data_IF_209505530558
#
_entry.id   IF_209505530558
#
_cell.length_a   1.000
_cell.length_b   1.000
_cell.length_c   1.000
_cell.angle_alpha   90.00
_cell.angle_beta   90.00
_cell.angle_gamma   90.00
#
_symmetry.space_group_name_H-M   'P 1'
#
loop_
_entity.id
_entity.type
_entity.pdbx_description
1 polymer ?
#
# COMPACT_ATOMS: atom_id res chain seq x y z
N UNK A 1 -5.59 -2.23 -15.48
CA UNK A 1 -6.95 -1.89 -15.14
C UNK A 1 -7.45 -2.63 -13.93
N UNK A 2 -8.76 -2.06 -13.29
CA UNK A 2 -9.23 -2.43 -12.54
C UNK A 2 -10.37 -3.37 -12.95
N UNK A 3 -10.38 -4.72 -12.35
CA UNK A 3 -10.88 -6.35 -12.44
C UNK A 3 -12.67 -5.72 -12.24
N UNK A 4 -13.89 -5.69 -13.21
CA UNK A 4 -15.15 -5.45 -12.97
C UNK A 4 -15.37 -6.63 -12.01
N UNK A 5 -14.97 -7.91 -12.05
CA UNK A 5 -15.87 -9.13 -11.89
C UNK A 5 -15.25 -8.86 -9.79
N UNK A 6 -14.31 -8.31 -9.37
CA UNK A 6 -14.10 -8.16 -7.79
C UNK A 6 -13.34 -7.01 -7.23
N UNK A 7 -13.42 -6.11 -8.21
CA UNK A 7 -12.23 -4.65 -8.13
C UNK A 7 -11.17 -4.31 -7.77
N UNK A 8 -10.43 -5.78 -8.24
CA UNK A 8 -9.09 -5.51 -7.45
C UNK A 8 -8.17 -5.68 -8.99
N UNK A 9 -6.81 -5.69 -8.50
CA UNK A 9 -5.72 -5.51 -9.98
C UNK A 9 -5.13 -6.79 -9.85
N UNK A 10 -4.58 -7.00 -11.27
CA UNK A 10 -3.61 -8.49 -11.85
C UNK A 10 -2.69 -7.71 -12.14
N UNK A 11 -1.55 -8.75 -12.33
CA UNK A 11 -0.03 -7.82 -12.97
C UNK A 11 -0.03 -7.56 -14.27
N UNK A 12 -1.11 -8.63 -15.31
CA UNK A 12 -1.61 -8.16 -16.75
C UNK A 12 -2.76 -8.36 -17.15
N UNK A 13 -3.20 -7.25 -17.07
CA UNK A 13 -4.64 -6.94 -17.93
C UNK A 13 -4.56 -7.34 -19.14
N UNK A 14 -5.69 -8.52 -19.61
CA UNK A 14 -6.76 -8.88 -20.55
C UNK A 14 -6.19 -10.62 -21.35
N UNK A 15 -5.66 -11.58 -20.60
CA UNK A 15 -5.49 -12.82 -21.45
C UNK A 15 -6.23 -13.88 -21.02
N UNK A 16 -7.74 -14.23 -21.14
CA UNK A 16 -8.64 -14.87 -20.64
C UNK A 16 -8.07 -16.36 -19.96
N UNK A 17 -7.09 -16.85 -20.04
CA UNK A 17 -6.19 -17.83 -19.94
C UNK A 17 -5.06 -18.19 -19.01
N UNK A 18 -4.61 -17.06 -18.28
CA UNK A 18 -3.58 -16.70 -17.79
C UNK A 18 -3.35 -16.55 -16.14
N UNK A 19 -3.03 -17.35 -14.97
CA UNK A 19 -3.58 -17.50 -13.71
C UNK A 19 -2.38 -15.48 -13.34
N UNK A 20 -2.24 -14.89 -14.49
CA UNK A 20 -1.54 -13.52 -14.41
C UNK A 20 -2.50 -12.70 -14.23
N UNK A 21 -4.00 -12.97 -15.06
CA UNK A 21 -5.07 -12.30 -15.12
C UNK A 21 -5.94 -12.20 -14.02
N UNK A 22 -5.70 -12.71 -13.28
CA UNK A 22 -6.46 -12.82 -11.90
C UNK A 22 -5.68 -11.49 -10.83
N UNK A 23 -7.14 -11.18 -10.26
CA UNK A 23 -6.33 -10.13 -8.96
C UNK A 23 -5.71 -10.76 -8.23
N UNK A 24 -4.73 -10.16 -7.88
CA UNK A 24 -4.00 -10.62 -6.73
C UNK A 24 -4.24 -9.34 -5.50
N UNK A 25 -3.98 -10.11 -4.47
CA UNK A 25 -3.83 -8.67 -3.02
C UNK A 25 -2.62 -7.90 -3.13
N UNK A 26 -1.36 -8.12 -3.69
CA UNK A 26 -0.50 -7.21 -3.29
C UNK A 26 -0.81 -6.51 -4.63
N UNK A 27 -0.88 -6.73 -5.85
CA UNK A 27 -1.15 -5.99 -7.11
C UNK A 27 -2.71 -4.80 -6.67
N UNK A 28 -3.44 -5.42 -5.59
CA UNK A 28 -4.64 -4.55 -5.18
C UNK A 28 -4.47 -3.68 -4.68
N UNK A 29 -2.87 -3.74 -3.46
CA UNK A 29 -2.75 -2.61 -3.41
C UNK A 29 -1.54 -1.55 -4.14
N UNK A 30 -1.37 -1.91 -5.01
CA UNK A 30 -0.82 -1.34 -5.77
C UNK A 30 -1.51 -0.41 -6.82
N UNK A 31 -2.69 -0.78 -7.17
CA UNK A 31 -4.14 -0.29 -8.05
C UNK A 31 -4.48 0.50 -7.05
N UNK A 32 -4.41 0.79 -5.57
CA UNK A 32 -5.14 1.77 -4.75
C UNK A 32 -4.10 2.66 -4.92
N UNK A 33 -2.79 2.30 -4.52
CA UNK A 33 -1.66 3.43 -4.62
C UNK A 33 -2.02 3.90 -5.76
N UNK A 34 -2.06 3.52 -6.64
CA UNK A 34 -1.79 4.60 -8.11
C UNK A 34 -3.33 4.99 -8.31
N UNK A 35 -4.14 5.09 -7.79
CA UNK A 35 -5.82 5.59 -7.66
C UNK A 35 -5.48 6.91 -6.79
N UNK A 36 -4.80 6.62 -5.50
CA UNK A 36 -4.77 8.05 -4.67
C UNK A 36 -3.77 8.91 -5.17
N UNK A 37 -2.53 8.59 -5.69
CA UNK A 37 -1.44 9.19 -6.70
C UNK A 37 -2.20 10.50 -8.04
N UNK A 38 -3.17 9.66 -8.19
CA UNK A 38 -4.27 9.98 -9.42
C UNK A 38 -5.04 10.79 -9.22
N UNK A 39 -5.33 10.90 -7.81
CA UNK A 39 -6.87 11.96 -7.23
C UNK A 39 -5.62 12.76 -6.54
N UNK A 40 -4.28 12.66 -5.82
CA UNK A 40 -3.44 13.43 -5.51
C UNK A 40 -3.44 14.83 -6.71
N UNK A 41 -3.32 14.46 -7.89
CA UNK A 41 -2.64 15.26 -8.85
C UNK A 41 -4.11 15.74 -9.69
N UNK A 42 -5.16 15.01 -9.50
CA UNK A 42 -6.51 15.23 -10.23
C UNK A 42 -7.49 15.78 -9.89
N UNK A 43 -7.16 15.69 -8.67
CA UNK A 43 -8.69 16.13 -8.13
C UNK A 43 -9.13 17.70 -7.20
N UNK A 44 -10.15 17.96 -7.75
CA UNK A 44 -11.31 18.76 -7.28
C UNK A 44 -10.51 18.98 -5.89
N UNK A 45 -10.51 20.37 -5.23
CA UNK A 45 -10.94 21.05 -3.91
C UNK A 45 -12.23 20.29 -3.94
N UNK A 46 -11.67 19.52 -2.51
CA UNK A 46 -12.82 19.09 -1.39
C UNK A 46 -13.11 17.44 -1.92
N UNK A 47 -12.71 17.01 -2.61
CA UNK A 47 -13.19 15.67 -3.57
C UNK A 47 -12.48 14.63 -2.36
N UNK A 48 -13.58 13.99 -1.56
CA UNK A 48 -12.70 12.76 -1.01
C UNK A 48 -12.62 11.56 -1.61
N UNK A 49 -11.08 10.72 -1.27
CA UNK A 49 -11.02 10.19 -2.42
C UNK A 49 -11.48 8.46 -1.60
N UNK A 50 -12.53 8.94 -0.25
CA UNK A 50 -13.99 7.74 -0.05
C UNK A 50 -15.08 7.48 -0.45
N UNK A 51 -15.28 8.23 -2.26
CA UNK A 51 -15.72 8.90 -2.17
C UNK A 51 -15.98 7.77 -3.95
N UNK A 52 -14.87 7.61 -4.14
CA UNK A 52 -14.21 7.42 -5.40
C UNK A 52 -14.63 5.23 -5.86
N UNK A 53 -15.75 5.17 -6.00
CA UNK A 53 -16.51 3.40 -6.44
C UNK A 53 -14.83 3.01 -6.97
N UNK A 54 -13.88 3.02 -7.32
CA UNK A 54 -12.72 2.34 -7.32
C UNK A 54 -12.59 2.01 -6.61
N UNK A 55 -12.27 2.86 -5.46
CA UNK A 55 -11.14 3.07 -4.46
C UNK A 55 -12.40 2.10 -3.11
N UNK A 56 -13.55 2.10 -3.00
CA UNK A 56 -14.41 1.58 -2.43
C UNK A 56 -14.49 0.03 -2.88
N UNK A 57 -14.11 0.07 -4.09
CA UNK A 57 -14.12 -1.86 -4.58
C UNK A 57 -12.70 -2.44 -4.09
N UNK A 58 -11.73 -1.56 -4.16
CA UNK A 58 -9.97 -1.80 -3.99
C UNK A 58 -10.28 -2.69 -2.70
N UNK A 59 -10.54 -1.80 -1.83
CA UNK A 59 -10.87 -1.91 -0.17
C UNK A 59 -11.14 -2.69 0.13
N UNK A 60 -12.57 -3.04 -0.14
CA UNK A 60 -13.39 -3.95 0.27
C UNK A 60 -12.69 -5.79 -0.36
N UNK A 61 -11.75 -5.72 -1.43
CA UNK A 61 -11.19 -6.43 -2.09
C UNK A 61 -10.26 -6.96 -1.45
N UNK A 62 -9.43 -5.99 -0.49
CA UNK A 62 -8.31 -5.85 -0.05
C UNK A 62 -8.39 -6.51 1.44
N UNK A 63 -10.00 -6.13 2.01
CA UNK A 63 -10.11 -6.76 3.16
C UNK A 63 -10.40 -8.00 3.42
N UNK A 64 -11.18 -8.79 2.14
CA UNK A 64 -11.33 -10.15 2.06
C UNK A 64 -10.34 -11.11 2.24
N UNK A 65 -9.12 -10.57 1.66
CA UNK A 65 -7.70 -10.90 2.09
C UNK A 65 -7.17 -11.09 3.49
N UNK A 66 -6.89 -9.41 4.41
CA UNK A 66 -6.48 -9.95 5.30
C UNK A 66 -6.46 -10.47 6.46
N UNK A 67 -5.40 -11.49 6.49
CA UNK A 67 -5.99 -12.48 7.35
C UNK A 67 -4.20 -12.53 8.32
N UNK A 68 -4.09 -13.43 9.53
CA UNK A 68 -2.75 -13.67 10.06
C UNK A 68 -1.90 -14.64 8.91
N UNK A 69 -2.82 -15.40 8.13
CA UNK A 69 -1.66 -16.09 7.02
C UNK A 69 -1.68 -15.41 5.90
N UNK A 70 -2.14 -14.27 5.73
CA UNK A 70 -1.74 -13.60 4.08
C UNK A 70 -0.70 -12.60 4.56
N UNK A 71 -0.54 -12.28 6.10
CA UNK A 71 0.23 -11.34 6.09
C UNK A 71 1.56 -11.62 6.53
N UNK A 72 1.68 -13.29 6.79
CA UNK A 72 2.64 -13.76 6.36
C UNK A 72 3.66 -13.55 5.41
N UNK A 73 2.80 -13.38 4.27
CA UNK A 73 3.96 -12.29 3.39
C UNK A 73 3.94 -11.17 3.77
N UNK A 74 5.42 -11.33 3.72
CA UNK A 74 6.06 -9.81 4.38
C UNK A 74 5.85 -8.63 3.26
N UNK A 75 5.86 -8.97 1.80
CA UNK A 75 5.96 -8.01 1.06
C UNK A 75 3.99 -7.41 1.12
N UNK A 76 3.25 -8.54 0.93
CA UNK A 76 2.14 -7.96 0.97
C UNK A 76 1.46 -7.48 2.22
N UNK A 77 1.90 -7.89 3.27
CA UNK A 77 2.13 -7.20 4.93
C UNK A 77 2.73 -5.13 4.53
N UNK A 78 3.64 -5.26 4.30
CA UNK A 78 4.06 -4.11 4.03
C UNK A 78 3.08 -3.38 2.99
N UNK A 79 2.89 -3.81 2.20
CA UNK A 79 1.77 -3.07 0.98
C UNK A 79 0.83 -3.07 1.49
N UNK A 80 -0.09 -3.90 2.59
CA UNK A 80 -1.06 -3.18 3.30
C UNK A 80 -1.26 -2.03 3.84
N UNK A 81 -0.02 -1.66 4.74
CA UNK A 81 0.22 -0.77 5.47
C UNK A 81 0.28 0.24 4.59
N UNK A 82 1.37 0.46 3.17
CA UNK A 82 0.88 1.43 2.75
C UNK A 82 -0.15 1.87 2.08
N UNK A 83 -0.89 0.90 2.22
CA UNK A 83 -2.50 1.84 1.74
C UNK A 83 -3.17 2.08 3.37
N UNK A 84 -3.06 1.70 4.20
CA UNK A 84 -3.78 1.81 5.67
C UNK A 84 -3.20 3.00 5.98
N UNK A 85 -1.98 3.22 5.63
CA UNK A 85 -1.07 4.88 5.84
C UNK A 85 -1.96 6.15 5.36
N UNK A 86 -1.56 5.65 3.64
CA UNK A 86 -2.29 6.66 2.52
C UNK A 86 -3.57 7.11 3.27
N UNK A 87 -4.12 6.27 2.95
CA UNK A 87 -5.66 6.06 3.33
C UNK A 87 -6.30 6.39 4.47
N UNK A 88 -5.41 6.74 5.53
CA UNK A 88 -5.84 6.97 6.74
C UNK A 88 -6.39 5.91 7.74
N UNK A 89 -6.42 4.43 7.25
CA UNK A 89 -7.59 4.02 7.90
C UNK A 89 -6.99 3.24 9.04
N UNK A 90 -7.72 3.07 9.69
CA UNK A 90 -7.42 1.76 11.03
C UNK A 90 -7.86 0.52 10.75
N UNK A 91 -8.58 0.56 9.72
CA UNK A 91 -9.23 -0.80 9.68
C UNK A 91 -9.80 -0.85 8.22
N UNK A 92 -9.01 -2.05 7.39
CA UNK A 92 -9.53 -2.27 5.90
C UNK A 92 -10.32 -3.74 6.10
N UNK A 93 -11.42 -3.56 5.59
CA UNK A 93 -12.79 -4.22 5.51
C UNK A 93 -13.19 -4.28 7.19
N UNK A 94 -13.29 -5.67 8.15
CA UNK A 94 -13.78 -5.31 9.58
C UNK A 94 -12.29 -5.88 10.23
N UNK A 95 -10.98 -5.66 9.79
CA UNK A 95 -10.16 -5.72 10.12
C UNK A 95 -9.18 -4.86 10.66
N UNK A 96 -8.72 -5.12 11.89
CA UNK A 96 -7.00 -4.15 12.12
C UNK A 96 -6.05 -4.35 11.67
N UNK A 97 -5.86 -3.97 10.20
CA UNK A 97 -4.87 -4.80 9.39
C UNK A 97 -3.32 -4.47 10.36
N UNK A 98 -2.93 -3.50 11.43
CA UNK A 98 -1.98 -2.86 11.83
C UNK A 98 -1.97 -4.24 13.41
N UNK A 99 -2.75 -4.81 14.05
CA UNK A 99 -2.79 -5.24 14.96
C UNK A 99 -2.29 -6.68 14.38
N UNK A 100 -2.93 -7.13 13.31
CA UNK A 100 -3.14 -8.50 12.38
C UNK A 100 -1.16 -8.38 11.97
N UNK A 101 -0.57 -7.99 11.75
CA UNK A 101 0.56 -7.23 11.12
C UNK A 101 1.53 -7.20 12.37
N UNK A 102 1.41 -7.05 13.27
CA UNK A 102 2.26 -6.52 14.56
C UNK A 102 2.64 -8.10 15.22
N UNK A 103 1.20 -8.68 15.39
CA UNK A 103 1.13 -9.73 15.63
C UNK A 103 1.77 -11.19 15.27
N UNK A 104 1.60 -11.31 13.50
CA UNK A 104 2.75 -12.06 13.32
C UNK A 104 4.09 -11.77 12.96
N UNK A 105 4.22 -10.30 13.19
CA UNK A 105 6.17 -9.74 13.43
C UNK A 105 6.35 -10.25 14.60
N UNK A 106 5.53 -10.09 15.95
CA UNK A 106 6.31 -10.35 16.95
C UNK A 106 6.20 -12.08 17.19
N UNK A 107 5.28 -12.65 16.56
CA UNK A 107 5.24 -14.52 16.83
C UNK A 107 6.53 -15.11 15.41
N UNK A 108 7.15 -14.11 14.69
CA UNK A 108 8.04 -14.08 13.72
C UNK A 108 9.56 -13.62 13.82
N UNK A 109 9.82 -13.27 15.14
CA UNK A 109 10.68 -12.52 14.73
C UNK A 109 12.27 -13.64 15.54
N UNK A 110 13.21 -13.57 15.35
CA UNK A 110 14.26 -14.92 15.16
C UNK A 110 14.92 -14.36 17.05
N UNK A 111 15.37 -14.89 17.27
CA UNK A 111 16.32 -14.83 18.65
C UNK A 111 17.58 -13.22 18.47
N UNK A 112 18.10 -13.05 16.84
CA UNK A 112 19.41 -12.01 16.76
C UNK A 112 18.36 -10.53 16.06
N UNK A 113 17.15 -10.90 16.44
CA UNK A 113 16.21 -9.76 15.91
C UNK A 113 15.67 -9.70 14.80
N UNK A 114 16.34 -10.68 13.90
CA UNK A 114 15.99 -10.53 12.09
C UNK A 114 14.66 -11.03 12.28
N UNK A 115 13.90 -11.23 10.51
CA UNK A 115 12.92 -12.40 10.48
C UNK A 115 12.95 -13.00 8.81
N UNK A 116 12.99 -13.88 8.97
CA UNK A 116 13.08 -14.59 7.98
C UNK A 116 12.21 -15.71 7.84
N UNK A 117 10.99 -15.44 7.08
CA UNK A 117 9.73 -16.04 6.73
C UNK A 117 9.55 -16.56 5.15
N UNK A 118 10.39 -16.24 4.25
CA UNK A 118 10.71 -16.45 3.18
C UNK A 118 9.59 -16.85 2.22
N UNK A 119 8.36 -16.53 2.40
CA UNK A 119 6.91 -16.30 2.14
C UNK A 119 6.72 -16.17 0.65
N UNK A 120 7.58 -15.35 -0.28
CA UNK A 120 7.36 -14.83 -1.55
C UNK A 120 8.58 -14.83 -2.13
N UNK A 121 8.30 -15.14 -3.60
CA UNK A 121 9.39 -14.95 -4.47
C UNK A 121 10.50 -14.16 -4.87
N UNK A 122 11.72 -14.52 -4.13
CA UNK A 122 12.90 -13.42 -4.13
C UNK A 122 13.09 -12.90 -2.86
N UNK A 123 12.70 -13.61 -1.55
CA UNK A 123 12.35 -13.43 -0.04
C UNK A 123 13.86 -13.78 0.47
N UNK A 124 14.53 -12.87 1.19
CA UNK A 124 15.45 -12.97 1.57
C UNK A 124 15.58 -12.42 3.19
N UNK A 125 16.08 -12.98 4.30
CA UNK A 125 16.27 -12.76 5.66
C UNK A 125 16.56 -10.53 5.54
N UNK A 126 17.37 -10.60 4.74
CA UNK A 126 17.47 -9.14 5.00
C UNK A 126 15.82 -8.37 4.08
N UNK A 127 15.62 -8.93 3.56
CA UNK A 127 14.23 -8.24 2.96
C UNK A 127 13.65 -8.00 3.63
N UNK A 128 13.34 -9.64 4.12
CA UNK A 128 12.19 -9.82 5.41
C UNK A 128 12.05 -8.53 6.38
N UNK A 129 13.75 -8.90 6.82
CA UNK A 129 13.79 -7.97 7.94
C UNK A 129 13.41 -6.25 7.56
N UNK A 130 13.70 -6.21 6.52
CA UNK A 130 13.49 -4.23 6.10
C UNK A 130 12.05 -4.49 6.14
N UNK A 131 11.15 -5.07 5.15
CA UNK A 131 9.93 -4.78 4.73
C UNK A 131 8.82 -4.92 6.54
N UNK A 132 9.71 -5.97 7.10
CA UNK A 132 9.40 -5.88 9.08
C UNK A 132 9.76 -4.84 9.35
N UNK A 133 10.36 -3.73 9.87
CA UNK A 133 10.55 -2.50 9.90
C UNK A 133 10.31 -1.65 9.48
N UNK A 134 10.09 -1.62 8.31
CA UNK A 134 9.23 -0.21 7.47
C UNK A 134 7.90 -0.51 7.93
N UNK A 135 7.12 -1.80 8.05
CA UNK A 135 5.81 -2.05 8.82
C UNK A 135 5.70 -1.16 10.37
N UNK A 136 6.55 -1.82 11.09
CA UNK A 136 6.47 -1.58 12.45
C UNK A 136 6.43 0.19 12.88
N UNK A 137 7.32 0.81 12.09
CA UNK A 137 7.59 2.09 11.30
C UNK A 137 6.45 3.00 11.53
N UNK A 138 5.43 2.01 10.97
CA UNK A 138 4.55 3.05 10.27
C UNK A 138 4.78 4.50 9.77
N UNK A 139 5.49 4.26 8.66
CA UNK A 139 6.56 5.80 7.81
C UNK A 139 5.60 6.20 6.68
N UNK A 140 4.91 7.16 7.33
CA UNK A 140 3.53 7.81 6.89
C UNK A 140 4.52 8.99 5.88
N UNK A 141 5.10 8.24 4.52
CA UNK A 141 5.45 8.55 3.22
C UNK A 141 4.72 9.41 3.17
N UNK A 142 3.74 9.92 3.08
CA UNK A 142 2.56 10.69 2.72
C UNK A 142 2.67 11.92 2.96
N UNK A 143 3.15 12.24 4.38
CA UNK A 143 3.08 13.63 5.28
C UNK A 143 4.67 13.99 4.97
N UNK A 144 5.61 13.37 5.04
CA UNK A 144 6.88 13.31 4.44
C UNK A 144 6.91 14.30 3.06
N UNK A 145 6.11 13.13 1.93
CA UNK A 145 6.14 14.18 0.66
C UNK A 145 5.02 15.27 0.43
N UNK A 146 3.78 15.38 1.44
CA UNK A 146 2.81 16.30 1.38
C UNK A 146 3.79 17.79 2.07
N UNK A 147 4.26 17.59 3.33
CA UNK A 147 5.28 18.72 3.84
C UNK A 147 6.47 18.91 2.51
N UNK A 148 6.91 18.44 2.01
CA UNK A 148 8.02 18.76 0.89
C UNK A 148 7.88 19.07 -0.46
N UNK A 149 6.66 18.83 -1.22
CA UNK A 149 6.19 18.87 -1.90
C UNK A 149 5.70 20.44 -2.51
N UNK A 150 5.07 21.15 -1.68
CA UNK A 150 5.05 23.02 -1.76
C UNK A 150 6.35 23.17 -1.94
N UNK A 151 7.52 22.56 -1.46
CA UNK A 151 8.64 23.32 -0.98
C UNK A 151 9.50 23.15 -3.11
N UNK A 152 9.14 21.59 -2.92
CA UNK A 152 9.42 21.45 -3.99
C UNK A 152 8.71 22.04 -5.55
N UNK A 153 7.40 22.61 -5.35
CA UNK A 153 6.65 23.38 -6.36
C UNK A 153 7.54 24.25 -6.50
N UNK A 154 7.83 25.01 -5.46
CA UNK A 154 8.40 26.63 -5.77
C UNK A 154 9.80 26.24 -6.34
N UNK A 155 10.62 25.51 -6.33
CA UNK A 155 11.70 25.33 -6.72
C UNK A 155 11.21 25.40 -8.53
N UNK A 156 10.60 24.59 -8.85
CA UNK A 156 9.94 24.43 -10.54
C UNK A 156 9.42 25.68 -11.07
N UNK A 157 8.59 26.52 -10.32
CA UNK A 157 8.22 27.84 -10.64
C UNK A 157 9.78 28.86 -11.92
N UNK A 158 9.17 28.70 -12.79
CA UNK A 158 10.61 29.29 -13.32
C UNK A 158 10.23 31.21 -13.57
N UNK A 159 10.38 31.82 -12.29
CA UNK A 159 10.26 33.02 -12.39
C UNK A 159 10.07 33.78 -11.00
N UNK A 160 10.07 33.23 -9.66
CA UNK A 160 10.46 33.60 -8.23
C UNK A 160 12.24 33.76 -8.45
N UNK A 161 12.33 34.96 -8.39
CA UNK A 161 13.24 36.29 -7.98
C UNK A 161 13.65 36.46 -5.94
N UNK A 162 14.75 36.41 -5.81
CA UNK A 162 14.49 36.26 -3.80
C UNK A 162 14.23 37.49 -3.95
N UNK A 163 13.48 38.62 -3.51
CA UNK A 163 12.76 39.82 -3.05
C UNK A 163 14.61 40.16 -1.36
N UNK A 164 15.33 40.87 -2.31
CA UNK A 164 16.17 41.37 -1.38
C UNK A 164 15.77 41.99 -0.30
#
# INVERSE_FOLDING_TARGET
TQSAADGGWAYQPGFADNTMTSSTPAMTCVGLLGLAMGHGVTAKPGAKLADDPAIARGLRKLGDHISAQAMNDFYFMWSVERVGMLYQLKTIGNVDWYEVGEGMLLANQQMDGSWSVQSYHGSTTALDTCFALLFLRRSNLVQDLSERLPFLMSITEPGARPNR
#
